data_IF_105857554099
#
_entry.id   IF_105857554099
#
_cell.length_a   1.000
_cell.length_b   1.000
_cell.length_c   1.000
_cell.angle_alpha   90.00
_cell.angle_beta   90.00
_cell.angle_gamma   90.00
#
_symmetry.space_group_name_H-M   'P 1'
#
loop_
_entity.id
_entity.type
_entity.pdbx_description
1 polymer ?
#
# COMPACT_ATOMS: atom_id res chain seq x y z
N UNK A 1 -22.28 43.75 61.48
CA UNK A 1 -21.85 42.73 62.09
C UNK A 1 -20.35 43.19 63.04
N UNK A 2 -20.02 42.15 64.11
CA UNK A 2 -18.86 42.82 65.05
C UNK A 2 -17.68 43.00 64.60
N UNK A 3 -16.97 43.73 64.57
CA UNK A 3 -15.03 43.66 64.09
C UNK A 3 -14.56 42.28 64.39
N UNK A 4 -14.89 41.79 65.34
CA UNK A 4 -14.28 39.80 65.19
C UNK A 4 -14.96 39.00 64.49
N UNK A 5 -15.94 39.35 63.98
CA UNK A 5 -16.31 38.03 62.67
C UNK A 5 -15.79 38.44 61.79
N UNK A 6 -15.41 40.01 61.21
CA UNK A 6 -14.94 40.26 59.79
C UNK A 6 -13.27 39.64 59.89
N UNK A 7 -12.32 39.90 61.25
CA UNK A 7 -11.37 39.26 61.42
C UNK A 7 -11.07 37.70 60.74
N UNK A 8 -12.49 37.15 62.11
CA UNK A 8 -11.96 35.51 61.69
C UNK A 8 -12.46 35.24 59.91
N UNK A 9 -13.39 35.74 59.57
CA UNK A 9 -13.57 35.51 58.07
C UNK A 9 -12.61 35.88 56.98
N UNK A 10 -11.78 36.79 57.64
CA UNK A 10 -10.32 37.47 56.55
C UNK A 10 -9.20 36.55 57.23
N UNK A 11 -9.49 35.98 58.07
CA UNK A 11 -8.24 34.81 58.63
C UNK A 11 -8.26 33.49 57.84
N UNK A 12 -9.41 33.27 57.45
CA UNK A 12 -10.32 31.92 57.44
C UNK A 12 -9.64 32.32 55.84
N UNK A 13 -10.27 32.97 54.90
CA UNK A 13 -9.82 33.48 53.80
C UNK A 13 -8.21 33.64 52.90
N UNK A 14 -7.62 33.92 53.58
CA UNK A 14 -6.62 34.02 53.30
C UNK A 14 -5.48 32.71 54.08
N UNK A 15 -6.06 31.84 55.23
CA UNK A 15 -5.69 30.75 55.24
C UNK A 15 -6.08 29.45 54.04
N UNK A 16 -7.38 29.86 53.60
CA UNK A 16 -7.56 28.82 52.30
C UNK A 16 -6.99 29.49 51.08
N UNK A 17 -6.51 30.40 50.77
CA UNK A 17 -5.77 31.08 49.73
C UNK A 17 -4.36 30.59 50.05
N UNK A 18 -3.39 30.65 50.89
CA UNK A 18 -1.98 30.31 51.18
C UNK A 18 -2.59 28.86 51.10
N UNK A 19 -3.41 27.57 51.50
CA UNK A 19 -3.43 26.07 50.98
C UNK A 19 -3.64 25.99 49.48
N UNK A 20 -3.86 26.72 48.69
CA UNK A 20 -4.44 26.62 47.03
C UNK A 20 -3.47 27.03 46.63
N UNK A 21 -2.76 28.22 47.01
CA UNK A 21 -1.12 28.33 46.11
C UNK A 21 0.12 27.48 46.59
N UNK A 22 -0.11 26.71 48.03
CA UNK A 22 0.68 25.97 48.36
C UNK A 22 0.65 24.56 47.58
N UNK A 23 -0.63 23.47 47.27
CA UNK A 23 -1.15 22.86 46.78
C UNK A 23 -0.59 23.09 45.31
N UNK A 24 -1.06 24.33 44.64
CA UNK A 24 -0.61 24.61 43.13
C UNK A 24 0.84 24.55 43.05
N UNK A 25 1.32 24.73 43.98
CA UNK A 25 3.25 25.22 44.01
C UNK A 25 3.34 24.07 44.33
N UNK A 26 3.37 22.83 44.73
CA UNK A 26 3.20 21.29 44.98
C UNK A 26 3.14 20.69 43.79
N UNK A 27 1.81 20.49 43.52
CA UNK A 27 1.57 20.12 41.87
C UNK A 27 2.40 20.16 40.85
N UNK A 28 2.33 21.82 41.04
CA UNK A 28 3.47 22.50 39.53
C UNK A 28 4.89 21.59 39.58
N UNK A 29 5.05 21.25 40.92
CA UNK A 29 6.93 21.00 41.07
C UNK A 29 7.11 19.61 41.15
N UNK A 30 5.95 18.88 41.26
CA UNK A 30 5.75 17.40 41.09
C UNK A 30 5.30 17.43 39.22
N UNK A 31 4.93 18.09 38.55
CA UNK A 31 4.66 17.65 37.36
C UNK A 31 5.98 18.48 36.57
N UNK A 32 6.72 19.24 37.06
CA UNK A 32 8.14 19.85 36.65
C UNK A 32 9.10 18.52 36.82
N UNK A 33 9.02 17.61 38.30
CA UNK A 33 9.58 16.42 38.10
C UNK A 33 9.20 15.86 37.14
N UNK A 34 8.16 14.85 37.05
CA UNK A 34 7.59 14.21 36.06
C UNK A 34 7.76 14.39 34.81
N UNK A 35 7.94 15.56 34.26
CA UNK A 35 8.41 16.01 32.82
C UNK A 35 9.61 16.27 32.62
N UNK A 36 10.68 16.22 33.90
CA UNK A 36 12.34 15.97 33.99
C UNK A 36 12.25 15.05 33.83
N UNK A 37 11.70 14.18 34.38
CA UNK A 37 11.88 12.32 34.87
C UNK A 37 11.56 11.89 33.14
N UNK A 38 10.69 12.14 32.33
CA UNK A 38 10.21 11.75 31.54
C UNK A 38 11.40 12.75 29.94
N UNK A 39 11.24 13.99 30.38
CA UNK A 39 13.03 14.22 29.17
C UNK A 39 13.99 13.75 29.32
N UNK A 40 14.47 13.01 30.74
CA UNK A 40 15.50 12.49 30.86
C UNK A 40 15.69 10.65 30.72
N UNK A 41 13.99 10.25 30.30
CA UNK A 41 13.85 8.95 29.58
C UNK A 41 14.24 8.95 28.35
N UNK A 42 14.45 10.14 27.25
CA UNK A 42 14.34 10.23 26.08
C UNK A 42 15.13 10.36 25.10
N UNK A 43 16.52 9.90 25.73
CA UNK A 43 17.49 9.26 25.29
C UNK A 43 17.24 8.10 24.89
N UNK A 44 16.77 8.10 23.34
CA UNK A 44 16.70 6.63 22.45
C UNK A 44 17.88 5.76 22.32
N UNK A 45 17.86 4.47 22.82
CA UNK A 45 19.08 3.77 22.83
C UNK A 45 18.89 3.30 21.66
N UNK A 46 19.94 3.50 20.74
CA UNK A 46 20.68 2.93 19.33
C UNK A 46 20.47 1.34 19.25
N UNK A 47 19.77 0.36 18.72
CA UNK A 47 20.10 -0.68 19.24
C UNK A 47 20.71 -1.13 17.32
N UNK A 48 20.27 -0.51 16.51
CA UNK A 48 21.47 -0.64 15.10
C UNK A 48 21.19 0.63 14.41
N UNK A 49 22.50 0.90 13.67
CA UNK A 49 22.43 2.31 12.73
C UNK A 49 23.33 2.01 11.69
N UNK A 50 22.53 1.53 10.59
CA UNK A 50 23.45 0.98 9.41
C UNK A 50 22.66 1.67 8.59
N UNK A 51 23.39 1.52 6.80
CA UNK A 51 22.72 2.17 6.28
C UNK A 51 21.26 1.42 5.24
N UNK A 52 20.53 1.40 5.23
CA UNK A 52 19.80 0.97 4.39
C UNK A 52 19.93 0.10 2.85
N UNK A 53 20.71 1.25 2.07
CA UNK A 53 21.41 1.03 0.76
C UNK A 53 22.59 0.30 1.06
N UNK A 54 23.08 0.06 2.00
CA UNK A 54 24.06 -1.06 2.20
C UNK A 54 23.94 -2.31 2.82
N UNK A 55 22.60 -2.64 2.47
CA UNK A 55 21.74 -3.68 3.13
C UNK A 55 21.77 -4.71 1.44
N UNK A 56 22.40 -5.79 1.46
CA UNK A 56 22.84 -7.15 0.33
C UNK A 56 21.62 -7.56 0.30
N UNK A 57 21.15 -8.80 1.61
CA UNK A 57 19.74 -9.54 1.76
C UNK A 57 19.03 -9.37 2.93
N UNK A 58 17.60 -9.49 2.80
CA UNK A 58 16.79 -8.75 3.91
C UNK A 58 16.11 -10.68 4.08
N UNK A 59 16.32 -11.11 5.03
CA UNK A 59 14.99 -12.40 5.44
C UNK A 59 14.13 -12.30 6.73
N UNK A 60 12.91 -12.72 6.61
CA UNK A 60 12.51 -12.64 7.73
C UNK A 60 11.15 -13.68 7.76
N UNK A 61 10.88 -14.49 8.98
CA UNK A 61 10.03 -15.07 9.47
C UNK A 61 8.77 -14.08 10.12
N UNK A 62 7.52 -14.68 9.73
CA UNK A 62 5.76 -14.01 10.23
C UNK A 62 5.05 -15.48 10.81
N UNK A 63 5.06 -15.19 11.82
CA UNK A 63 4.07 -16.35 12.52
C UNK A 63 2.77 -16.66 12.16
N UNK A 64 2.62 -15.63 11.78
CA UNK A 64 0.57 -15.98 11.26
C UNK A 64 0.34 -16.24 10.03
N UNK A 65 1.72 -16.25 9.07
CA UNK A 65 1.90 -17.21 7.62
C UNK A 65 2.76 -18.46 7.80
N UNK A 66 3.46 -18.42 8.88
CA UNK A 66 4.68 -19.75 9.09
C UNK A 66 5.58 -19.74 8.36
N UNK A 67 5.61 -18.57 7.22
CA UNK A 67 6.30 -18.56 6.32
C UNK A 67 7.92 -17.49 6.69
N UNK A 68 8.83 -18.14 6.09
CA UNK A 68 9.91 -17.49 5.74
C UNK A 68 9.76 -16.89 4.07
N UNK A 69 10.53 -15.71 4.20
CA UNK A 69 10.64 -14.72 2.52
C UNK A 69 12.14 -14.07 2.80
N UNK A 70 12.83 -14.82 2.11
CA UNK A 70 14.27 -14.04 2.19
C UNK A 70 14.14 -13.63 0.53
N UNK A 71 14.93 -12.15 0.37
CA UNK A 71 15.44 -11.39 -0.43
C UNK A 71 16.81 -11.00 -0.82
N UNK A 72 17.16 -10.66 -2.22
CA UNK A 72 18.71 -10.74 -2.35
C UNK A 72 18.35 -8.84 -2.79
N UNK A 73 18.99 -8.48 -2.92
CA UNK A 73 19.17 -6.81 -3.33
C UNK A 73 20.34 -7.33 -4.99
N UNK A 74 19.59 -6.35 -6.27
CA UNK A 74 20.15 -6.51 -7.16
C UNK A 74 20.79 -5.06 -7.85
N UNK A 75 20.97 -4.60 -8.63
CA UNK A 75 21.14 -3.47 -9.26
C UNK A 75 19.61 -3.09 -10.03
N UNK A 76 19.38 -3.83 -9.88
CA UNK A 76 17.35 -3.73 -10.02
C UNK A 76 16.76 -3.51 -9.47
N UNK A 77 16.93 -3.70 -8.36
CA UNK A 77 15.99 -3.42 -6.82
C UNK A 77 16.14 -5.18 -6.15
N UNK A 78 14.85 -4.81 -5.09
CA UNK A 78 14.69 -6.37 -4.67
C UNK A 78 14.20 -7.54 -5.27
N UNK A 79 15.16 -8.46 -5.02
CA UNK A 79 14.51 -9.67 -5.55
C UNK A 79 13.84 -11.08 -5.15
N UNK A 80 12.96 -11.62 -4.78
CA UNK A 80 12.43 -12.67 -4.04
C UNK A 80 13.27 -14.17 -4.27
N UNK A 81 14.03 -14.71 -3.72
CA UNK A 81 15.06 -15.88 -3.69
C UNK A 81 14.10 -16.76 -4.24
N UNK A 82 12.86 -16.95 -3.45
CA UNK A 82 12.36 -18.10 -4.13
C UNK A 82 11.57 -18.29 -5.76
N UNK A 83 11.44 -16.69 -5.88
CA UNK A 83 11.02 -16.33 -7.55
C UNK A 83 11.13 -15.39 -8.00
N UNK A 84 12.28 -14.88 -8.28
CA UNK A 84 13.12 -14.46 -8.98
C UNK A 84 12.46 -13.16 -10.00
N UNK A 85 11.45 -14.18 -10.57
CA UNK A 85 10.10 -13.12 -11.34
C UNK A 85 8.74 -12.62 -10.84
N UNK A 86 8.75 -13.04 -9.61
CA UNK A 86 7.78 -11.83 -8.63
C UNK A 86 7.89 -10.55 -9.02
N UNK A 87 6.52 -9.79 -8.78
CA UNK A 87 6.56 -8.58 -9.10
C UNK A 87 6.00 -8.11 -7.48
N UNK A 88 7.50 -7.73 -6.99
CA UNK A 88 7.79 -7.14 -5.67
C UNK A 88 7.46 -5.87 -5.64
N UNK A 89 6.52 -5.57 -4.70
CA UNK A 89 6.19 -4.07 -4.38
C UNK A 89 7.55 -3.05 -3.52
N UNK A 90 8.73 -2.47 -4.37
CA UNK A 90 9.94 -2.42 -4.01
C UNK A 90 9.92 -1.86 -3.03
N UNK A 91 8.68 -0.51 -2.84
CA UNK A 91 8.34 0.61 -1.70
C UNK A 91 8.38 -0.51 -0.58
N UNK A 92 7.99 -1.52 -0.48
CA UNK A 92 7.17 -2.19 0.91
C UNK A 92 8.62 -2.88 1.33
N UNK A 93 9.73 -3.20 0.36
CA UNK A 93 10.45 -4.33 0.46
C UNK A 93 11.64 -2.90 1.32
N UNK A 94 11.40 -1.83 0.58
CA UNK A 94 12.87 -0.88 0.94
C UNK A 94 12.07 -0.37 2.31
N UNK A 95 10.83 -0.06 2.72
CA UNK A 95 10.72 0.30 4.01
C UNK A 95 10.75 -0.69 4.97
N UNK A 96 10.99 -2.06 4.63
CA UNK A 96 11.25 -3.31 5.66
C UNK A 96 12.64 -2.89 5.64
N UNK A 97 13.84 -2.57 4.87
CA UNK A 97 14.91 -2.58 4.97
C UNK A 97 15.39 -1.32 5.78
N UNK A 98 14.89 -0.40 5.66
CA UNK A 98 15.01 1.00 6.33
C UNK A 98 14.23 0.93 7.81
N UNK A 99 13.42 0.17 8.06
CA UNK A 99 13.17 -0.57 9.71
C UNK A 99 13.52 -0.95 10.35
N UNK A 100 14.32 -1.77 9.86
CA UNK A 100 15.74 -2.75 10.71
C UNK A 100 17.38 -2.36 10.57
N UNK A 101 17.33 -1.08 9.75
CA UNK A 101 18.47 -0.50 9.30
C UNK A 101 19.23 0.15 10.80
N UNK A 102 17.78 0.92 10.99
CA UNK A 102 17.70 2.32 12.07
C UNK A 102 16.61 2.07 13.52
N UNK A 103 16.80 0.42 14.18
CA UNK A 103 16.04 0.80 15.07
C UNK A 103 16.61 1.48 16.40
N UNK A 104 15.77 2.51 17.28
CA UNK A 104 15.48 2.41 18.33
C UNK A 104 14.68 2.28 19.05
N UNK A 105 15.70 1.58 20.73
CA UNK A 105 14.22 0.89 21.32
C UNK A 105 14.19 2.33 22.59
N UNK A 106 13.18 2.04 23.19
CA UNK A 106 12.16 3.04 24.36
C UNK A 106 13.30 2.65 25.67
N UNK A 107 13.39 1.34 25.78
CA UNK A 107 14.37 1.16 27.12
C UNK A 107 14.98 -0.20 26.83
N UNK A 108 16.29 -0.32 27.71
CA UNK A 108 16.35 -1.51 27.68
C UNK A 108 15.83 -2.41 28.89
N UNK A 109 15.28 -3.91 29.33
CA UNK A 109 14.88 -4.52 29.66
C UNK A 109 16.00 -5.34 30.77
N UNK A 110 15.69 -5.00 32.15
CA UNK A 110 17.03 -5.77 33.10
C UNK A 110 16.53 -7.19 33.23
N UNK A 111 17.28 -8.52 32.58
CA UNK A 111 16.93 -9.51 32.97
C UNK A 111 17.60 -10.22 33.97
N UNK A 112 16.53 -9.80 34.92
CA UNK A 112 16.31 -11.13 36.16
C UNK A 112 15.65 -12.04 36.15
N UNK A 113 16.03 -13.29 35.84
CA UNK A 113 15.63 -14.70 36.19
C UNK A 113 14.51 -14.54 35.02
N UNK A 114 14.23 -14.54 34.13
CA UNK A 114 13.75 -14.06 33.14
C UNK A 114 14.54 -15.27 31.70
N UNK A 115 13.53 -15.82 31.42
CA UNK A 115 14.50 -16.13 29.78
C UNK A 115 13.43 -15.81 28.51
N UNK A 116 14.15 -15.92 27.12
CA UNK A 116 13.29 -15.10 25.70
C UNK A 116 11.79 -15.83 26.14
N UNK A 117 11.66 -16.83 26.28
CA UNK A 117 10.24 -17.51 26.26
C UNK A 117 9.14 -16.54 27.03
N UNK A 118 9.79 -15.88 27.97
CA UNK A 118 8.76 -15.09 29.21
C UNK A 118 8.58 -13.97 28.30
N UNK A 119 9.07 -13.38 27.28
CA UNK A 119 9.05 -12.06 26.31
C UNK A 119 8.86 -12.72 24.80
N UNK A 120 8.22 -13.84 25.06
CA UNK A 120 7.51 -14.19 22.92
C UNK A 120 8.98 -14.31 22.39
N UNK A 121 10.17 -14.48 22.78
CA UNK A 121 11.50 -14.02 21.53
C UNK A 121 11.67 -15.59 21.37
N UNK A 122 11.12 -16.97 21.93
CA UNK A 122 11.61 -18.47 22.37
C UNK A 122 11.40 -18.62 20.49
N UNK A 123 11.39 -20.22 19.88
CA UNK A 123 11.73 -20.36 18.43
C UNK A 123 10.00 -20.66 18.56
N UNK A 124 9.15 -20.98 19.56
CA UNK A 124 7.83 -21.78 19.44
C UNK A 124 6.69 -20.36 19.81
N UNK A 125 7.24 -18.89 20.11
CA UNK A 125 6.45 -17.89 20.51
C UNK A 125 6.27 -17.09 19.94
N UNK A 126 7.86 -16.26 19.13
CA UNK A 126 8.39 -15.37 18.25
C UNK A 126 7.34 -15.28 17.37
N UNK A 127 7.21 -13.82 17.65
CA UNK A 127 6.00 -13.15 16.55
C UNK A 127 6.50 -13.23 14.87
N UNK A 128 7.99 -12.04 14.97
CA UNK A 128 9.23 -11.94 13.78
C UNK A 128 9.90 -12.68 14.21
N UNK A 129 11.22 -12.98 12.99
CA UNK A 129 12.20 -12.87 12.99
C UNK A 129 12.97 -12.44 11.93
N UNK A 130 13.44 -11.36 12.08
CA UNK A 130 14.12 -10.91 10.87
C UNK A 130 15.89 -11.18 11.19
N UNK A 131 16.26 -11.09 10.00
CA UNK A 131 17.51 -11.47 9.44
C UNK A 131 17.92 -9.86 8.34
N UNK A 132 18.67 -9.35 8.53
CA UNK A 132 19.88 -8.50 7.54
C UNK A 132 21.00 -8.47 7.40
N UNK A 133 21.56 -8.79 6.12
CA UNK A 133 22.73 -8.49 5.85
C UNK A 133 23.20 -7.30 4.88
N UNK A 134 24.60 -7.25 5.27
CA UNK A 134 25.22 -5.87 5.30
C UNK A 134 26.73 -6.11 4.81
N UNK A 135 27.79 -5.05 4.10
CA UNK A 135 28.66 -5.18 3.65
C UNK A 135 29.65 -4.43 4.80
N UNK A 136 30.56 -5.20 5.34
CA UNK A 136 31.73 -4.56 5.99
C UNK A 136 32.39 -3.55 5.09
N UNK A 137 33.50 -2.59 5.91
CA UNK A 137 34.57 -1.77 5.01
C UNK A 137 35.04 -2.82 3.92
N UNK A 138 35.26 -3.77 4.53
CA UNK A 138 36.13 -4.97 3.23
C UNK A 138 35.71 -5.65 2.64
N UNK A 139 34.30 -5.54 2.74
CA UNK A 139 33.49 -5.94 1.91
C UNK A 139 33.06 -7.84 2.22
N UNK A 140 32.82 -7.82 3.11
CA UNK A 140 32.71 -9.16 3.92
C UNK A 140 31.27 -9.11 4.32
N UNK A 141 30.64 -10.29 4.31
CA UNK A 141 29.35 -10.14 4.44
C UNK A 141 29.27 -9.98 5.96
N UNK A 142 28.25 -9.53 6.67
CA UNK A 142 27.30 -9.77 8.24
C UNK A 142 26.51 -9.92 8.05
N UNK A 143 25.50 -10.53 9.28
CA UNK A 143 24.09 -10.88 9.11
C UNK A 143 23.65 -9.96 10.38
N UNK A 144 22.74 -9.26 11.06
CA UNK A 144 22.39 -9.59 12.21
C UNK A 144 20.99 -10.05 11.87
N UNK A 145 20.46 -10.56 13.36
CA UNK A 145 19.68 -11.45 13.35
C UNK A 145 18.57 -10.59 14.83
N UNK A 146 17.49 -10.07 14.26
CA UNK A 146 16.33 -9.64 15.66
C UNK A 146 14.74 -10.39 15.67
N UNK A 147 14.84 -10.60 16.97
CA UNK A 147 13.53 -11.44 17.32
C UNK A 147 12.83 -10.40 17.54
N UNK A 148 11.60 -10.19 17.42
CA UNK A 148 10.55 -9.22 18.09
C UNK A 148 9.38 -10.53 18.40
N UNK A 149 9.03 -9.66 19.70
CA UNK A 149 7.92 -10.49 20.09
C UNK A 149 6.43 -9.53 19.66
N UNK A 150 5.11 -10.48 19.69
CA UNK A 150 3.84 -9.98 19.10
C UNK A 150 3.52 -8.53 20.31
N UNK A 151 3.03 -7.61 19.52
CA UNK A 151 2.35 -6.43 20.91
C UNK A 151 2.19 -6.57 21.84
N UNK A 152 2.72 -6.12 23.40
CA UNK A 152 1.96 -6.18 24.52
C UNK A 152 0.74 -5.30 24.58
N UNK A 153 -0.38 -5.80 25.09
CA UNK A 153 -1.66 -5.07 25.02
C UNK A 153 -1.44 -4.31 26.28
N UNK A 154 -0.55 -3.75 27.11
CA UNK A 154 -0.45 -2.49 28.20
C UNK A 154 0.42 -1.81 27.75
N UNK A 155 1.86 -1.84 26.88
CA UNK A 155 2.79 -1.42 26.58
C UNK A 155 2.41 -0.68 25.26
N UNK A 156 1.87 -1.26 24.63
CA UNK A 156 1.88 -0.87 22.92
C UNK A 156 3.06 -1.36 22.73
N UNK A 157 4.24 -1.59 23.09
CA UNK A 157 5.25 -1.64 22.24
C UNK A 157 5.78 -3.28 22.39
N UNK A 158 6.87 -3.76 21.49
CA UNK A 158 7.10 -5.25 20.94
C UNK A 158 8.67 -5.49 21.99
N UNK A 159 9.03 -6.91 22.91
CA UNK A 159 10.40 -7.12 23.47
C UNK A 159 10.59 -7.74 21.85
N UNK A 160 11.94 -7.14 22.06
CA UNK A 160 13.46 -7.15 20.99
C UNK A 160 14.36 -8.10 21.50
N UNK A 161 15.02 -9.04 21.30
CA UNK A 161 15.98 -9.21 21.14
C UNK A 161 16.95 -9.33 19.87
N UNK A 162 18.82 -9.29 19.87
CA UNK A 162 19.44 -8.95 18.56
C UNK A 162 20.72 -9.85 18.96
N UNK A 163 20.95 -10.84 17.78
CA UNK A 163 21.94 -11.74 17.86
C UNK A 163 22.99 -11.00 18.59
N UNK A 164 23.66 -11.71 18.93
CA UNK A 164 25.39 -11.39 19.67
C UNK A 164 25.29 -10.56 20.87
N UNK A 165 23.84 -9.81 20.96
CA UNK A 165 24.01 -8.90 22.29
C UNK A 165 22.87 -9.45 23.13
N UNK A 166 23.70 -9.75 24.39
CA UNK A 166 22.90 -10.63 25.60
C UNK A 166 21.71 -9.05 26.07
N UNK A 167 21.59 -7.95 25.80
CA UNK A 167 20.45 -7.29 26.38
C UNK A 167 19.15 -7.47 25.11
N UNK A 168 18.03 -7.28 26.43
CA UNK A 168 16.51 -7.29 25.36
C UNK A 168 16.28 -5.57 25.90
N UNK A 169 15.37 -5.39 24.96
CA UNK A 169 14.78 -4.18 24.33
C UNK A 169 13.47 -4.37 24.21
N UNK A 170 13.01 -2.84 24.49
CA UNK A 170 11.45 -2.68 24.21
C UNK A 170 11.27 -1.83 23.07
N UNK A 171 10.74 -1.93 22.36
CA UNK A 171 10.59 -1.12 20.78
C UNK A 171 9.74 -0.61 20.32
N UNK A 172 9.19 0.18 19.86
CA UNK A 172 8.04 0.57 18.89
C UNK A 172 7.73 -0.51 17.92
N UNK A 173 6.26 -0.93 18.35
CA UNK A 173 5.51 -1.79 17.64
C UNK A 173 5.60 -1.85 15.64
N UNK A 174 5.74 -0.69 16.04
CA UNK A 174 5.50 -0.33 14.11
C UNK A 174 6.78 -1.15 13.31
N UNK A 175 8.10 -1.79 13.94
CA UNK A 175 8.90 -2.49 13.84
C UNK A 175 8.58 -3.67 13.13
N UNK A 176 8.14 -4.16 13.91
CA UNK A 176 7.21 -5.84 13.26
C UNK A 176 6.26 -5.45 12.74
N UNK A 177 5.44 -4.53 12.56
CA UNK A 177 4.13 -4.36 11.83
C UNK A 177 4.96 -3.99 10.44
N UNK A 178 6.13 -3.74 10.22
CA UNK A 178 6.74 -3.59 9.08
C UNK A 178 6.97 -4.91 8.15
N UNK A 179 6.85 -6.23 9.12
CA UNK A 179 7.30 -7.54 8.78
C UNK A 179 5.94 -8.50 8.80
N UNK A 180 4.62 -7.72 9.39
CA UNK A 180 3.61 -8.86 9.14
C UNK A 180 2.40 -8.68 7.86
N UNK A 181 3.42 -9.19 6.99
CA UNK A 181 3.37 -9.60 5.05
C UNK A 181 3.31 -10.77 5.11
N UNK A 182 2.70 -11.68 4.10
CA UNK A 182 2.59 -12.74 3.59
C UNK A 182 2.94 -12.23 2.15
N UNK A 183 3.60 -13.11 1.50
CA UNK A 183 4.44 -13.18 0.14
C UNK A 183 2.89 -12.04 -0.93
N UNK A 184 1.73 -12.38 -1.06
CA UNK A 184 0.95 -12.30 -1.48
C UNK A 184 0.80 -10.76 -0.71
N UNK A 185 0.76 -10.12 0.20
CA UNK A 185 0.73 -8.44 0.21
C UNK A 185 1.92 -7.79 -0.14
N UNK A 186 2.99 -8.75 -0.62
CA UNK A 186 4.35 -8.02 -1.08
C UNK A 186 3.97 -7.88 -2.85
N UNK A 187 3.54 -8.34 -3.30
CA UNK A 187 2.96 -7.88 -4.81
C UNK A 187 2.81 -6.41 -5.26
N UNK A 188 3.17 -6.45 -6.27
CA UNK A 188 3.37 -4.89 -6.60
C UNK A 188 1.81 -4.79 -7.23
N UNK A 189 1.37 -4.05 -6.66
CA UNK A 189 -0.36 -3.87 -7.29
C UNK A 189 -0.14 -2.65 -8.85
N UNK A 190 -1.07 -3.17 -9.55
CA UNK A 190 -1.34 -2.64 -10.93
C UNK A 190 -3.05 -1.54 -10.48
N UNK A 191 -2.95 -0.56 -11.31
CA UNK A 191 -4.14 0.74 -11.38
C UNK A 191 -4.46 0.53 -12.59
N UNK A 192 -6.14 0.94 -12.65
CA UNK A 192 -6.64 0.40 -13.99
C UNK A 192 -6.34 1.82 -14.70
N UNK A 193 -5.64 1.89 -16.27
CA UNK A 193 -5.44 2.92 -16.87
C UNK A 193 -6.74 3.93 -16.65
N UNK A 194 -6.13 5.11 -16.62
CA UNK A 194 -7.57 5.81 -16.28
C UNK A 194 -7.33 6.69 -17.88
N UNK A 195 -9.22 6.46 -18.06
CA UNK A 195 -9.50 7.47 -19.17
C UNK A 195 -9.99 8.18 -19.12
N UNK A 196 -9.68 9.33 -20.04
CA UNK A 196 -10.35 11.01 -19.70
C UNK A 196 -12.03 10.41 -20.39
N UNK A 197 -12.76 9.92 -19.15
CA UNK A 197 -14.48 10.14 -20.12
C UNK A 197 -15.19 11.45 -20.49
N UNK A 198 -14.90 12.65 -20.45
CA UNK A 198 -15.62 13.80 -20.83
C UNK A 198 -15.02 14.16 -22.31
N UNK A 199 -13.79 13.88 -22.72
CA UNK A 199 -12.81 13.61 -23.95
C UNK A 199 -12.74 12.40 -24.71
N UNK A 200 -13.62 11.56 -24.28
CA UNK A 200 -14.13 10.13 -25.24
C UNK A 200 -14.41 10.21 -26.13
N UNK A 201 -13.83 10.43 -27.85
CA UNK A 201 -14.79 10.78 -29.07
C UNK A 201 -14.98 9.20 -29.69
N UNK A 202 -14.44 8.14 -29.35
CA UNK A 202 -14.12 6.61 -30.31
C UNK A 202 -13.92 5.27 -29.05
N UNK A 203 -14.65 4.42 -29.79
CA UNK A 203 -14.43 3.06 -29.07
C UNK A 203 -14.16 2.25 -30.63
N UNK A 204 -13.33 1.70 -30.53
CA UNK A 204 -12.80 0.70 -31.78
C UNK A 204 -13.23 -0.76 -30.44
N UNK A 205 -13.95 -1.74 -31.42
CA UNK A 205 -14.78 -3.17 -30.81
C UNK A 205 -13.91 -4.04 -31.74
N UNK A 206 -13.26 -4.93 -31.31
CA UNK A 206 -12.49 -5.78 -32.85
C UNK A 206 -12.69 -7.34 -32.11
N UNK A 207 -12.98 -7.91 -32.88
CA UNK A 207 -13.86 -9.34 -32.51
C UNK A 207 -12.20 -10.31 -32.94
N UNK A 208 -12.69 -11.84 -32.20
CA UNK A 208 -10.97 -12.19 -32.74
C UNK A 208 -11.13 -13.03 -34.28
N UNK A 209 -12.13 -12.83 -34.86
CA UNK A 209 -11.63 -12.75 -36.03
C UNK A 209 -11.41 -11.46 -37.01
N UNK A 210 -10.86 -10.67 -36.38
CA UNK A 210 -10.62 -9.70 -36.65
C UNK A 210 -11.77 -7.77 -37.59
N UNK A 211 -12.92 -8.77 -37.16
CA UNK A 211 -13.97 -7.85 -37.65
C UNK A 211 -14.12 -6.20 -36.74
N UNK A 212 -13.67 -5.64 -36.79
CA UNK A 212 -14.24 -3.99 -36.13
C UNK A 212 -15.00 -3.30 -36.45
N UNK A 213 -15.66 -2.96 -35.72
CA UNK A 213 -16.82 -1.39 -35.23
C UNK A 213 -16.10 -0.06 -34.67
N UNK A 214 -16.45 0.61 -35.12
CA UNK A 214 -15.97 2.05 -34.58
C UNK A 214 -17.61 2.74 -34.14
N UNK A 215 -17.42 2.89 -32.72
CA UNK A 215 -18.67 3.20 -31.51
C UNK A 215 -18.36 5.30 -31.82
N UNK A 216 -18.83 5.83 -32.37
CA UNK A 216 -18.58 7.45 -32.07
C UNK A 216 -20.47 8.08 -31.66
N UNK A 217 -20.92 7.35 -31.41
CA UNK A 217 -22.64 7.76 -30.86
C UNK A 217 -22.89 7.66 -29.48
N UNK A 218 -23.47 9.13 -29.41
CA UNK A 218 -22.85 9.56 -27.69
C UNK A 218 -23.96 8.21 -26.92
N UNK A 219 -24.53 8.07 -27.02
CA UNK A 219 -25.82 6.59 -26.53
C UNK A 219 -24.39 5.30 -26.30
N UNK A 220 -23.79 4.73 -26.90
CA UNK A 220 -22.71 3.54 -27.23
C UNK A 220 -21.36 4.06 -26.50
N UNK A 221 -20.72 5.60 -26.64
CA UNK A 221 -20.06 5.89 -25.90
C UNK A 221 -20.37 6.26 -24.52
N UNK A 222 -21.20 6.27 -23.85
CA UNK A 222 -21.67 6.62 -22.52
C UNK A 222 -22.34 5.24 -21.89
N UNK A 223 -22.72 4.46 -22.43
CA UNK A 223 -22.56 3.37 -21.85
C UNK A 223 -21.17 2.65 -21.79
N UNK A 224 -20.40 2.84 -22.74
CA UNK A 224 -19.21 1.91 -22.50
C UNK A 224 -18.43 2.60 -21.57
N UNK A 225 -18.44 4.45 -21.60
CA UNK A 225 -17.59 4.82 -20.32
C UNK A 225 -17.89 4.38 -19.14
N UNK A 226 -19.62 3.96 -18.71
CA UNK A 226 -19.91 3.35 -17.30
C UNK A 226 -19.52 2.21 -17.30
N UNK A 227 -19.49 1.06 -18.22
CA UNK A 227 -18.89 -0.09 -18.04
C UNK A 227 -17.34 -0.27 -17.72
N UNK A 228 -16.75 0.57 -18.68
CA UNK A 228 -14.86 1.03 -18.36
C UNK A 228 -14.99 1.87 -16.57
N UNK A 229 -15.80 2.24 -16.01
CA UNK A 229 -15.28 2.44 -14.63
C UNK A 229 -16.36 1.71 -13.82
N UNK A 230 -16.98 0.62 -14.22
CA UNK A 230 -16.71 -0.52 -13.42
C UNK A 230 -16.02 -1.84 -13.59
N UNK A 231 -15.21 -1.29 -14.49
CA UNK A 231 -13.89 -2.70 -14.06
C UNK A 231 -13.10 -2.43 -13.04
N UNK A 232 -12.63 -3.66 -12.45
CA UNK A 232 -11.83 -3.96 -11.35
C UNK A 232 -10.46 -4.86 -11.56
N UNK A 233 -9.62 -4.34 -11.11
CA UNK A 233 -8.47 -5.36 -11.08
C UNK A 233 -8.10 -6.50 -9.78
N UNK A 234 -9.73 -6.00 -9.19
CA UNK A 234 -9.24 -7.20 -7.54
C UNK A 234 -8.94 -8.39 -8.30
N UNK A 235 -9.22 -9.34 -8.80
CA UNK A 235 -9.25 -10.45 -8.72
C UNK A 235 -8.06 -10.63 -10.39
N UNK A 236 -7.07 -10.72 -9.55
CA UNK A 236 -5.87 -11.73 -10.29
C UNK A 236 -5.88 -12.85 -10.73
N UNK A 237 -5.54 -13.09 -11.74
CA UNK A 237 -5.24 -14.82 -12.08
C UNK A 237 -3.91 -14.89 -11.87
N UNK A 238 -2.98 -14.59 -12.34
CA UNK A 238 -1.54 -14.56 -13.02
C UNK A 238 -0.79 -13.26 -13.06
N UNK A 239 0.26 -12.96 -12.32
CA UNK A 239 1.37 -11.64 -13.36
C UNK A 239 2.34 -11.90 -13.94
N UNK A 240 2.08 -13.41 -14.64
CA UNK A 240 2.71 -13.59 -15.67
C UNK A 240 2.33 -13.76 -17.04
N UNK A 241 2.57 -12.85 -18.15
CA UNK A 241 1.88 -12.95 -19.32
C UNK A 241 2.86 -13.52 -20.60
N UNK A 242 3.10 -14.90 -19.93
CA UNK A 242 3.96 -16.10 -21.30
C UNK A 242 2.96 -16.01 -22.39
N UNK A 243 3.61 -16.69 -23.73
CA UNK A 243 2.84 -17.04 -24.89
C UNK A 243 1.97 -18.53 -24.01
N UNK A 244 2.18 -19.19 -23.23
CA UNK A 244 1.34 -19.82 -22.42
C UNK A 244 0.08 -19.68 -21.74
N UNK A 245 0.86 -18.52 -20.78
CA UNK A 245 -0.80 -17.68 -19.91
C UNK A 245 -1.87 -17.25 -20.91
N UNK A 246 -1.31 -16.62 -22.00
CA UNK A 246 -1.95 -16.11 -23.12
C UNK A 246 -2.79 -17.40 -24.07
N UNK A 247 -2.41 -18.50 -24.14
CA UNK A 247 -3.06 -19.28 -24.86
C UNK A 247 -4.05 -19.81 -23.73
N UNK A 248 -4.15 -20.15 -22.48
CA UNK A 248 -4.50 -20.73 -21.51
C UNK A 248 -5.87 -19.43 -20.88
N UNK A 249 -5.85 -18.63 -20.91
CA UNK A 249 -6.74 -17.23 -20.74
C UNK A 249 -7.51 -16.95 -22.17
N UNK A 250 -7.21 -17.33 -23.19
CA UNK A 250 -7.67 -16.83 -24.66
C UNK A 250 -7.40 -15.47 -24.85
N UNK A 251 -6.31 -14.97 -24.42
CA UNK A 251 -5.89 -13.75 -23.91
C UNK A 251 -4.61 -13.57 -25.50
N UNK A 252 -4.23 -14.70 -25.90
CA UNK A 252 -3.86 -14.86 -27.55
C UNK A 252 -4.71 -14.17 -28.65
N UNK A 253 -6.20 -14.83 -28.51
CA UNK A 253 -6.82 -14.08 -29.66
C UNK A 253 -8.14 -13.65 -29.27
N UNK A 254 -7.40 -12.38 -28.27
CA UNK A 254 -8.76 -11.59 -27.58
C UNK A 254 -9.52 -11.20 -28.64
N UNK A 255 -11.34 -10.62 -27.15
CA UNK A 255 -11.75 -9.69 -28.45
C UNK A 255 -10.87 -8.03 -27.53
N UNK A 256 -11.13 -7.28 -28.44
CA UNK A 256 -10.45 -5.77 -27.73
C UNK A 256 -11.69 -4.87 -28.31
N UNK A 257 -11.65 -4.07 -26.84
CA UNK A 257 -12.01 -2.39 -26.98
C UNK A 257 -10.77 -1.35 -26.74
N UNK A 258 -10.71 -0.83 -27.51
CA UNK A 258 -9.76 0.25 -27.81
C UNK A 258 -10.71 1.60 -27.58
N UNK A 259 -10.36 2.48 -26.30
CA UNK A 259 -10.71 3.38 -25.90
C UNK A 259 -9.73 4.96 -26.03
N UNK A 260 -10.44 5.91 -27.47
CA UNK A 260 -9.89 6.57 -27.69
C UNK A 260 -10.20 8.17 -27.08
N UNK A 261 -9.60 8.48 -26.49
CA UNK A 261 -9.87 10.16 -25.94
C UNK A 261 -9.08 11.06 -25.73
N UNK A 262 -8.93 12.05 -25.67
CA UNK A 262 -7.90 13.51 -25.23
C UNK A 262 -7.35 13.49 -23.70
N UNK A 263 -6.43 13.98 -23.59
CA UNK A 263 -5.72 14.00 -22.23
C UNK A 263 -4.81 15.25 -22.47
N UNK A 264 -4.71 15.75 -21.33
CA UNK A 264 -3.99 17.40 -21.19
C UNK A 264 -2.73 16.84 -20.47
N UNK A 265 -1.18 17.49 -21.20
CA UNK A 265 0.10 16.70 -20.67
C UNK A 265 0.51 18.29 -20.21
N UNK A 266 1.07 18.35 -19.34
CA UNK A 266 1.87 19.93 -18.82
C UNK A 266 3.07 19.36 -19.49
N UNK A 267 4.00 20.58 -19.74
CA UNK A 267 5.12 20.75 -20.54
C UNK A 267 5.39 21.74 -20.24
N UNK A 268 6.94 21.43 -19.48
CA UNK A 268 8.00 22.46 -19.23
C UNK A 268 8.72 23.37 -20.46
N UNK A 269 8.52 24.16 -20.20
CA UNK A 269 9.10 25.08 -21.48
C UNK A 269 10.64 25.44 -20.84
N UNK A 270 11.60 25.97 -21.90
CA UNK A 270 12.81 26.12 -21.05
C UNK A 270 13.35 27.28 -20.39
N UNK A 271 11.93 28.34 -21.07
CA UNK A 271 12.03 29.64 -20.01
C UNK A 271 10.92 29.20 -17.93
N UNK A 272 10.90 27.64 -18.05
CA UNK A 272 10.26 27.70 -16.74
C UNK A 272 9.01 27.52 -17.05
N UNK A 273 8.65 28.40 -18.27
CA UNK A 273 6.69 28.50 -17.84
C UNK A 273 6.55 26.58 -17.99
N UNK A 274 4.95 26.70 -17.91
CA UNK A 274 4.59 25.26 -17.45
C UNK A 274 3.09 25.42 -18.95
N UNK A 275 3.57 24.96 -19.94
CA UNK A 275 2.32 25.35 -21.16
C UNK A 275 1.46 23.78 -21.24
N UNK A 276 0.24 23.68 -21.12
CA UNK A 276 -1.14 22.53 -21.81
C UNK A 276 -1.34 22.26 -22.79
N UNK A 277 -0.46 20.96 -22.88
CA UNK A 277 -0.99 20.55 -24.28
C UNK A 277 -2.01 19.47 -24.52
N UNK A 278 -3.01 19.18 -25.00
CA UNK A 278 -3.89 18.78 -25.57
C UNK A 278 -3.47 17.36 -26.07
N UNK A 279 -3.66 16.26 -25.96
CA UNK A 279 -2.85 14.94 -27.14
C UNK A 279 -3.34 13.80 -27.04
N UNK A 280 -4.02 13.28 -28.03
CA UNK A 280 -4.52 11.79 -28.19
C UNK A 280 -4.21 10.88 -26.83
N UNK A 281 -4.79 9.80 -26.76
CA UNK A 281 -4.04 8.99 -25.80
C UNK A 281 -5.42 7.92 -26.06
N UNK A 282 -4.81 6.47 -25.63
CA UNK A 282 -5.94 5.79 -25.91
C UNK A 282 -5.83 4.12 -24.66
N UNK A 283 -6.57 3.51 -24.81
CA UNK A 283 -6.20 2.30 -23.37
C UNK A 283 -7.24 1.25 -24.49
N UNK A 284 -6.52 0.17 -23.94
CA UNK A 284 -6.90 -1.29 -24.54
C UNK A 284 -7.70 -2.41 -23.79
N UNK A 285 -8.88 -2.56 -23.48
CA UNK A 285 -9.23 -3.86 -22.69
C UNK A 285 -9.05 -4.77 -23.63
N UNK A 286 -8.26 -5.96 -23.07
CA UNK A 286 -8.08 -7.37 -23.48
C UNK A 286 -9.24 -8.59 -22.67
N UNK A 287 -10.26 -8.99 -23.86
CA UNK A 287 -10.96 -10.04 -23.08
C UNK A 287 -10.80 -11.05 -23.46
N UNK A 288 -10.41 -12.51 -23.11
CA UNK A 288 -10.12 -13.47 -23.25
C UNK A 288 -11.23 -14.65 -22.87
N UNK A 289 -10.81 -15.77 -23.00
CA UNK A 289 -11.80 -16.85 -22.69
C UNK A 289 -12.70 -17.07 -20.75
N UNK A 290 -13.95 -17.49 -21.31
CA UNK A 290 -14.71 -17.45 -20.21
C UNK A 290 -14.05 -18.53 -19.49
N UNK A 291 -14.38 -18.81 -18.54
CA UNK A 291 -14.48 -20.22 -17.14
C UNK A 291 -15.39 -19.88 -16.18
N UNK A 292 -15.38 -21.11 -15.40
CA UNK A 292 -16.53 -21.04 -14.42
C UNK A 292 -15.65 -21.83 -13.20
N UNK A 293 -15.67 -21.00 -11.84
CA UNK A 293 -14.81 -21.04 -10.50
C UNK A 293 -15.64 -22.17 -10.00
N UNK A 294 -14.31 -22.71 -9.02
CA UNK A 294 -14.81 -23.98 -8.02
C UNK A 294 -16.49 -23.56 -7.30
N UNK A 295 -16.66 -22.63 -7.18
CA UNK A 295 -18.10 -22.54 -6.55
C UNK A 295 -19.09 -22.27 -7.47
N UNK A 296 -18.94 -22.37 -9.25
CA UNK A 296 -20.01 -22.63 -10.24
C UNK A 296 -20.21 -21.07 -10.54
N UNK A 297 -19.61 -20.13 -10.32
CA UNK A 297 -19.83 -18.46 -10.86
C UNK A 297 -19.00 -18.65 -11.94
N UNK A 298 -19.21 -18.07 -13.37
CA UNK A 298 -18.99 -17.94 -14.26
C UNK A 298 -17.90 -16.66 -14.54
N UNK A 299 -17.03 -16.51 -14.97
CA UNK A 299 -15.62 -15.60 -15.05
C UNK A 299 -15.34 -15.61 -16.79
N UNK A 300 -14.74 -14.63 -16.98
CA UNK A 300 -13.80 -13.97 -18.50
C UNK A 300 -12.79 -13.31 -17.84
N UNK A 301 -11.21 -13.81 -18.46
CA UNK A 301 -10.22 -13.52 -17.96
C UNK A 301 -10.30 -12.00 -18.88
N UNK A 302 -9.57 -11.08 -18.56
CA UNK A 302 -8.91 -9.92 -19.28
C UNK A 302 -7.86 -9.16 -18.69
N UNK A 303 -7.24 -8.27 -19.26
CA UNK A 303 -6.47 -7.67 -19.08
C UNK A 303 -6.51 -6.37 -19.84
N UNK A 304 -5.25 -5.43 -19.97
CA UNK A 304 -5.37 -3.81 -20.60
C UNK A 304 -3.62 -3.97 -21.16
N UNK A 305 -3.76 -3.71 -22.32
CA UNK A 305 -2.48 -3.32 -22.94
C UNK A 305 -1.43 -2.30 -22.12
N UNK A 306 -1.83 -1.84 -21.14
CA UNK A 306 -1.01 -1.08 -20.42
C UNK A 306 -0.14 -1.83 -19.21
N UNK A 307 -1.56 -2.74 -18.51
CA UNK A 307 -0.91 -3.93 -17.60
C UNK A 307 -0.31 -5.14 -17.98
N UNK A 308 0.40 -5.55 -16.82
CA UNK A 308 1.37 -7.26 -16.82
C UNK A 308 0.71 -7.79 -16.50
N UNK A 309 -0.61 -8.15 -15.14
CA UNK A 309 -0.87 -9.02 -15.10
C UNK A 309 -2.45 -9.51 -15.56
N UNK A 310 -2.55 -10.65 -15.66
CA UNK A 310 -4.14 -10.97 -16.36
C UNK A 310 -4.71 -11.27 -14.51
N UNK A 311 -6.50 -10.84 -15.48
CA UNK A 311 -7.71 -10.24 -14.15
C UNK A 311 -8.13 -10.97 -14.64
N UNK A 312 -9.31 -11.35 -13.68
CA UNK A 312 -11.02 -12.09 -13.94
C UNK A 312 -12.21 -11.00 -13.84
N UNK A 313 -13.39 -10.89 -14.38
CA UNK A 313 -14.44 -9.97 -14.34
C UNK A 313 -15.64 -11.24 -14.25
N UNK A 314 -16.73 -10.84 -13.48
CA UNK A 314 -17.89 -11.53 -13.72
C UNK A 314 -17.71 -11.56 -15.71
N UNK A 315 -18.86 -13.23 -15.95
CA UNK A 315 -19.07 -12.86 -17.38
C UNK A 315 -20.14 -12.31 -18.29
N UNK A 316 -21.01 -11.89 -17.21
CA UNK A 316 -21.84 -10.89 -17.44
C UNK A 316 -21.29 -9.71 -17.84
N UNK A 317 -20.32 -9.15 -17.16
CA UNK A 317 -19.98 -7.48 -17.80
C UNK A 317 -18.49 -7.85 -18.34
N UNK A 318 -18.10 -8.86 -18.72
CA UNK A 318 -17.33 -9.35 -20.38
C UNK A 318 -18.37 -9.48 -21.32
N UNK A 319 -19.52 -10.43 -21.13
CA UNK A 319 -20.64 -10.41 -22.15
C UNK A 319 -21.11 -8.78 -22.82
N UNK A 320 -21.50 -8.00 -21.93
CA UNK A 320 -21.89 -6.40 -22.26
C UNK A 320 -20.45 -5.94 -22.80
N UNK A 321 -19.45 -5.91 -22.82
CA UNK A 321 -18.22 -5.45 -23.38
C UNK A 321 -18.21 -5.99 -24.52
N UNK A 322 -18.33 -7.14 -24.60
CA UNK A 322 -18.47 -8.52 -25.90
C UNK A 322 -19.15 -7.76 -27.30
N UNK A 323 -20.56 -7.24 -26.59
CA UNK A 323 -21.98 -6.76 -27.69
C UNK A 323 -21.26 -5.87 -28.54
N UNK A 324 -20.71 -5.15 -27.89
CA UNK A 324 -19.73 -3.87 -29.12
C UNK A 324 -19.62 -4.26 -30.28
N UNK A 325 -18.84 -5.64 -30.61
CA UNK A 325 -17.94 -6.10 -31.97
C UNK A 325 -19.26 -5.89 -33.06
N UNK A 326 -20.08 -6.24 -31.95
CA UNK A 326 -21.73 -6.38 -33.60
C UNK A 326 -22.50 -5.14 -33.05
N UNK A 327 -22.16 -4.06 -32.38
CA UNK A 327 -23.14 -2.60 -31.75
C UNK A 327 -23.51 -2.01 -33.39
N UNK A 328 -24.62 -1.71 -33.34
CA UNK A 328 -25.34 -0.95 -34.68
C UNK A 328 -25.63 -0.12 -33.78
N UNK A 329 -25.24 1.59 -34.18
CA UNK A 329 -25.36 2.54 -33.66
C UNK A 329 -27.22 3.14 -34.51
N UNK A 330 -27.59 3.78 -33.35
CA UNK A 330 -28.95 4.29 -33.12
C UNK A 330 -28.64 5.29 -34.26
N UNK A 331 -29.37 5.45 -35.24
CA UNK A 331 -29.92 6.68 -36.01
C UNK A 331 -30.60 7.13 -35.66
N UNK A 332 -30.73 8.56 -35.05
CA UNK A 332 -31.24 9.45 -34.59
C UNK A 332 -31.78 9.90 -35.91
N UNK A 333 -33.42 10.20 -35.94
CA UNK A 333 -33.68 10.83 -37.41
C UNK A 333 -33.72 12.20 -37.08
N UNK A 334 -33.21 12.85 -37.78
CA UNK A 334 -32.36 13.92 -38.35
C UNK A 334 -34.13 14.90 -37.91
N UNK A 335 -34.23 15.60 -36.78
CA UNK A 335 -35.19 16.66 -36.44
C UNK A 335 -35.17 17.59 -37.78
N UNK A 336 -36.16 17.12 -38.52
CA UNK A 336 -36.38 18.35 -39.71
C UNK A 336 -36.57 19.91 -39.41
N UNK A 337 -36.03 20.21 -39.32
CA UNK A 337 -36.24 21.92 -38.93
C UNK A 337 -37.21 22.45 -40.18
N UNK A 338 -38.17 22.19 -39.87
CA UNK A 338 -39.17 23.46 -40.71
C UNK A 338 -39.23 24.69 -40.60
N UNK A 339 -38.79 25.05 -41.35
CA UNK A 339 -38.69 26.60 -41.17
C UNK A 339 -39.55 27.45 -41.79
N UNK A 340 -40.78 27.57 -40.83
CA UNK A 340 -41.79 28.42 -41.14
C UNK A 340 -41.58 29.78 -42.13
N UNK A 341 -41.75 29.55 -43.11
CA UNK A 341 -41.87 31.30 -43.97
C UNK A 341 -42.92 32.07 -42.98
N UNK A 342 -42.78 33.08 -42.78
CA UNK A 342 -43.32 33.78 -42.81
C UNK A 342 -43.77 34.99 -43.69
N UNK A 343 -45.22 34.85 -44.06
CA UNK A 343 -45.20 35.55 -45.19
C UNK A 343 -46.18 37.02 -44.25
#
# INVERSE_FOLDING_TARGET
MSKQKRAVTLAVVCGTLAVCVGGYFAARHLQEKQAQQDAQQTEKITITNYSADGMTALSYYFSDTAQTLSFTRTDAGWVLDSEAEYPLNQTKITAMAKAVAQVQAERTVEKKDYTEADFGLDDETVYVVVTSTYLDSNQVPFSVTMRISEQDAFTQNCYCSVSGDGTLYMINADVAGNFAYSQKDLLQTESLPQINADTLYSVIAEGPDGACTEIVDQTGLDALKSLYQNLTIKNMYTYTQNAQSLQQTGLDTPIKLTFRYTKDLQVQQDDGSVDTVTTDASSTVLLGASFTDTSGNPYTYYTFDALRYIYYIPKETADFLAAYTTYVPVVQPEQTTTQAQSD
#
